data_IF_531773218899
#
_entry.id   IF_531773218899
#
_cell.length_a   1.000
_cell.length_b   1.000
_cell.length_c   1.000
_cell.angle_alpha   90.00
_cell.angle_beta   90.00
_cell.angle_gamma   90.00
#
_symmetry.space_group_name_H-M   'P 1'
#
loop_
_entity.id
_entity.type
_entity.pdbx_description
1 polymer ?
#
# COMPACT_ATOMS: atom_id res chain seq x y z
N UNK A 1 -41.85 -5.88 5.96
CA UNK A 1 -41.70 -5.16 6.79
C UNK A 1 -40.78 -4.47 5.89
N UNK A 2 -40.75 -2.91 5.81
CA UNK A 2 -39.87 -2.22 4.34
C UNK A 2 -38.74 -1.87 4.96
N UNK A 3 -37.51 -2.04 4.57
CA UNK A 3 -36.38 -2.05 5.14
C UNK A 3 -36.15 -0.76 5.67
N UNK A 4 -36.38 0.26 6.56
CA UNK A 4 -35.88 1.59 6.80
C UNK A 4 -34.01 1.70 6.22
N UNK A 5 -33.77 2.90 5.68
CA UNK A 5 -32.34 3.42 5.01
C UNK A 5 -32.38 4.69 6.08
N UNK A 6 -30.80 4.76 6.64
CA UNK A 6 -30.57 6.20 7.80
C UNK A 6 -29.69 6.41 7.04
N UNK A 7 -29.35 7.27 6.48
CA UNK A 7 -28.40 8.38 6.31
C UNK A 7 -27.56 9.61 6.98
N UNK A 8 -26.66 9.67 7.27
CA UNK A 8 -25.41 9.94 8.02
C UNK A 8 -24.27 10.68 7.52
N UNK A 9 -24.76 12.02 7.28
CA UNK A 9 -23.88 12.66 6.72
C UNK A 9 -23.16 13.68 7.64
N UNK A 10 -21.70 14.07 6.70
CA UNK A 10 -20.96 14.97 7.95
C UNK A 10 -20.11 15.47 7.04
N UNK A 11 -19.68 16.49 7.41
CA UNK A 11 -18.76 17.87 6.30
C UNK A 11 -17.76 18.27 7.40
N UNK A 12 -16.15 18.69 6.69
CA UNK A 12 -15.46 19.44 7.50
C UNK A 12 -15.08 20.33 6.22
N UNK A 13 -14.50 21.40 6.43
CA UNK A 13 -13.54 22.33 5.99
C UNK A 13 -11.82 21.89 6.48
N UNK A 14 -11.00 21.64 5.96
CA UNK A 14 -9.99 21.49 6.31
C UNK A 14 -8.75 22.27 5.59
N UNK A 15 -7.54 23.03 6.07
CA UNK A 15 -6.38 23.63 5.68
C UNK A 15 -5.97 22.78 4.83
N UNK A 16 -5.58 21.81 4.25
CA UNK A 16 -5.05 20.89 2.95
C UNK A 16 -5.17 20.98 1.76
N UNK A 17 -4.68 21.04 0.97
CA UNK A 17 -4.84 20.23 -0.52
C UNK A 17 -5.59 18.97 -0.55
N UNK A 18 -6.65 18.22 -1.35
CA UNK A 18 -7.19 17.38 -1.66
C UNK A 18 -6.17 16.42 -1.61
N UNK A 19 -5.50 16.60 -2.58
CA UNK A 19 -3.88 15.69 -2.60
C UNK A 19 -3.18 15.26 -1.28
N UNK A 20 -3.16 16.19 -0.41
CA UNK A 20 -2.62 15.88 0.83
C UNK A 20 -3.99 15.27 1.76
N UNK A 21 -4.79 15.80 1.81
CA UNK A 21 -5.85 14.82 3.11
C UNK A 21 -6.15 13.29 1.76
N UNK A 22 -5.78 13.51 1.27
CA UNK A 22 -6.44 12.16 0.70
C UNK A 22 -5.46 11.12 0.87
N UNK A 23 -4.10 11.22 1.27
CA UNK A 23 -3.00 10.57 1.87
C UNK A 23 -3.43 10.17 3.25
N UNK A 24 -4.55 10.56 3.83
CA UNK A 24 -4.69 10.07 5.38
C UNK A 24 -5.95 9.59 5.11
N UNK A 25 -7.07 10.39 4.55
CA UNK A 25 -8.62 10.12 4.60
C UNK A 25 -8.75 8.87 4.15
N UNK A 26 -8.02 8.70 2.83
CA UNK A 26 -8.64 7.58 1.68
C UNK A 26 -7.28 5.95 1.95
N UNK A 27 -6.63 6.18 3.24
CA UNK A 27 -6.36 5.03 4.05
C UNK A 27 -7.57 4.39 4.78
N UNK A 28 -7.86 3.80 3.85
CA UNK A 28 -9.18 3.03 4.71
C UNK A 28 -9.76 2.35 5.89
N UNK A 29 -7.82 1.08 5.69
CA UNK A 29 -7.60 0.23 7.19
C UNK A 29 -7.27 1.31 7.94
N UNK A 30 -6.47 2.67 8.04
CA UNK A 30 -6.17 3.70 9.47
C UNK A 30 -7.24 4.29 10.12
N UNK A 31 -8.01 4.32 8.95
CA UNK A 31 -9.66 5.41 9.68
C UNK A 31 -10.35 4.10 10.48
N UNK A 32 -10.27 2.97 9.67
CA UNK A 32 -11.20 1.97 10.41
C UNK A 32 -10.80 1.88 11.91
N UNK A 33 -9.54 1.64 11.82
CA UNK A 33 -8.39 1.48 13.14
C UNK A 33 -8.95 2.52 14.11
N UNK A 34 -8.54 3.86 13.98
CA UNK A 34 -9.11 5.12 14.32
C UNK A 34 -10.21 5.30 15.01
N UNK A 35 -11.08 4.58 13.87
CA UNK A 35 -13.06 4.93 14.73
C UNK A 35 -12.90 3.72 15.26
N UNK A 36 -11.65 2.78 16.09
CA UNK A 36 -12.09 1.56 16.78
C UNK A 36 -12.99 0.76 16.58
N UNK A 37 -13.25 0.26 15.04
CA UNK A 37 -13.70 -1.31 14.48
C UNK A 37 -13.00 -1.98 14.70
N UNK A 38 -13.35 -3.45 14.83
CA UNK A 38 -12.73 -4.25 14.75
C UNK A 38 -12.15 -5.02 13.74
N UNK A 39 -11.10 -5.64 13.98
CA UNK A 39 -10.32 -6.23 12.88
C UNK A 39 -10.73 -7.27 11.69
N UNK A 40 -10.57 -7.28 10.87
CA UNK A 40 -11.40 -7.90 9.53
C UNK A 40 -10.63 -9.54 9.73
N UNK A 41 -11.39 -10.45 9.55
CA UNK A 41 -10.91 -11.76 8.82
C UNK A 41 -11.78 -12.24 7.25
N UNK A 42 -10.57 -12.32 6.24
CA UNK A 42 -10.90 -11.88 4.84
C UNK A 42 -10.93 -14.01 4.33
N UNK A 43 -12.39 -14.09 4.16
CA UNK A 43 -12.18 -15.49 3.58
C UNK A 43 -12.21 -15.04 1.70
N UNK A 44 -11.71 -15.61 0.89
CA UNK A 44 -11.69 -15.87 -0.52
C UNK A 44 -12.20 -16.97 -0.95
N UNK A 45 -13.17 -17.34 -1.72
CA UNK A 45 -14.03 -18.31 -2.06
C UNK A 45 -12.76 -18.82 -3.35
N UNK A 46 -13.00 -20.48 -3.24
CA UNK A 46 -11.89 -20.97 -4.73
C UNK A 46 -12.78 -20.72 -5.90
N UNK A 47 -13.85 -20.25 -6.06
CA UNK A 47 -14.71 -20.04 -7.25
C UNK A 47 -15.08 -18.70 -7.57
N UNK A 48 -14.19 -18.44 -8.69
CA UNK A 48 -13.76 -16.89 -8.87
C UNK A 48 -15.47 -16.01 -8.99
N UNK A 49 -16.20 -16.52 -9.26
CA UNK A 49 -17.70 -15.98 -9.33
C UNK A 49 -18.07 -15.69 -8.03
N UNK A 50 -17.69 -16.40 -6.94
CA UNK A 50 -18.21 -16.22 -5.68
C UNK A 50 -17.62 -14.67 -5.25
N UNK A 51 -18.32 -14.09 -4.17
CA UNK A 51 -17.63 -13.05 -3.59
C UNK A 51 -17.25 -13.06 -2.22
N UNK A 52 -15.54 -12.45 -2.29
CA UNK A 52 -15.13 -12.38 -1.26
C UNK A 52 -15.62 -11.81 -0.08
N UNK A 53 -15.77 -12.62 0.94
CA UNK A 53 -16.31 -12.35 2.73
C UNK A 53 -15.15 -11.50 3.78
N UNK A 54 -15.70 -10.87 3.78
CA UNK A 54 -15.25 -10.18 5.77
C UNK A 54 -16.05 -10.53 6.51
N UNK A 55 -15.42 -10.80 7.78
CA UNK A 55 -15.93 -10.79 8.76
C UNK A 55 -15.15 -10.21 9.96
N UNK A 56 -15.90 -9.74 10.80
CA UNK A 56 -15.16 -8.75 12.31
C UNK A 56 -14.43 -9.65 13.08
N UNK A 57 -13.38 -9.81 13.55
CA UNK A 57 -12.57 -10.47 14.51
C UNK A 57 -13.28 -10.38 15.84
N UNK A 58 -14.60 -10.27 16.49
CA UNK A 58 -15.33 -10.32 17.41
C UNK A 58 -16.14 -10.93 17.62
N UNK A 59 -16.38 -11.55 19.14
CA UNK A 59 -17.50 -12.10 19.62
C UNK A 59 -18.75 -11.85 19.83
N UNK A 60 -18.63 -10.45 20.46
CA UNK A 60 -19.77 -9.03 20.13
C UNK A 60 -20.38 -8.93 18.93
N UNK A 61 -19.67 -8.94 17.82
CA UNK A 61 -20.13 -8.40 16.76
C UNK A 61 -19.72 -9.45 15.58
N UNK A 62 -20.93 -10.45 15.66
CA UNK A 62 -20.27 -11.03 14.43
C UNK A 62 -21.18 -10.61 13.05
N UNK A 63 -20.52 -9.70 12.46
CA UNK A 63 -20.48 -9.07 11.26
C UNK A 63 -20.39 -9.75 10.16
N UNK A 64 -21.11 -10.22 9.24
CA UNK A 64 -20.14 -11.01 7.76
C UNK A 64 -20.46 -9.62 6.55
N UNK A 65 -20.01 -9.61 5.55
CA UNK A 65 -19.98 -8.77 4.63
C UNK A 65 -19.19 -9.37 2.98
N UNK A 66 -20.18 -9.26 2.26
CA UNK A 66 -19.35 -8.95 1.07
C UNK A 66 -19.39 -7.62 0.31
N UNK A 67 -18.16 -7.01 -0.14
CA UNK A 67 -17.88 -5.78 -0.56
C UNK A 67 -17.81 -5.53 -2.17
N UNK A 68 -18.93 -4.60 -2.90
CA UNK A 68 -18.59 -4.53 -4.01
C UNK A 68 -17.60 -4.25 -4.40
N UNK A 69 -17.03 -4.17 -5.57
CA UNK A 69 -16.07 -3.14 -5.72
C UNK A 69 -15.65 -1.66 -5.36
N UNK A 70 -14.92 -1.33 -4.22
CA UNK A 70 -14.69 -0.11 -4.50
C UNK A 70 -14.22 1.14 -5.50
N UNK A 71 -15.03 2.00 -5.52
CA UNK A 71 -14.83 2.78 -6.69
C UNK A 71 -13.79 4.23 -5.97
N UNK A 72 -13.13 4.98 -6.55
CA UNK A 72 -12.53 5.83 -6.34
C UNK A 72 -11.63 6.40 -7.63
N UNK A 73 -11.61 7.73 -7.44
CA UNK A 73 -10.82 9.00 -8.19
C UNK A 73 -9.85 9.84 -7.47
N UNK A 74 -8.64 9.50 -7.63
CA UNK A 74 -7.62 10.66 -6.63
C UNK A 74 -7.28 11.68 -7.25
N UNK A 75 -7.83 13.17 -6.74
CA UNK A 75 -8.03 12.88 -4.77
C UNK A 75 -9.11 13.46 -4.54
N UNK A 76 -9.96 13.05 -5.30
CA UNK A 76 -11.53 13.88 -5.19
C UNK A 76 -12.79 12.89 -4.47
N UNK A 77 -12.38 11.50 -4.95
CA UNK A 77 -13.65 10.86 -3.87
C UNK A 77 -13.28 9.17 -4.08
N UNK A 78 -13.84 8.67 -2.56
CA UNK A 78 -13.19 7.09 -2.72
C UNK A 78 -15.03 6.56 -2.28
N UNK A 79 -15.89 5.35 -2.46
CA UNK A 79 -16.71 4.67 -1.88
C UNK A 79 -17.07 3.54 -2.27
N UNK A 80 -17.90 2.76 -1.26
CA UNK A 80 -18.04 1.83 -1.00
C UNK A 80 -19.06 0.89 -1.22
N UNK A 81 -19.62 -0.54 -1.11
CA UNK A 81 -20.93 -1.02 -0.98
C UNK A 81 -20.71 -2.37 -0.44
N UNK A 82 -21.18 -2.55 1.26
CA UNK A 82 -21.13 -3.61 1.69
C UNK A 82 -22.39 -4.63 1.63
N UNK A 83 -23.03 -5.57 1.21
CA UNK A 83 -24.19 -6.49 1.66
C UNK A 83 -24.07 -6.99 2.77
N UNK A 84 -23.94 -7.19 3.61
CA UNK A 84 -24.05 -7.96 4.58
C UNK A 84 -25.05 -9.32 4.61
N UNK A 85 -24.39 -10.49 5.03
CA UNK A 85 -24.70 -11.96 5.42
C UNK A 85 -25.77 -11.97 6.67
N UNK A 86 -24.81 -11.29 7.60
CA UNK A 86 -25.00 -11.18 9.03
C UNK A 86 -24.75 -10.08 9.82
N UNK A 87 -25.86 -10.07 11.14
CA UNK A 87 -25.65 -8.61 11.39
C UNK A 87 -26.90 -7.16 11.38
N UNK A 88 -27.01 -6.56 12.27
CA UNK A 88 -28.09 -5.51 11.90
C UNK A 88 -28.39 -4.57 10.94
N UNK A 89 -27.56 -5.21 9.82
CA UNK A 89 -27.42 -4.33 8.60
C UNK A 89 -28.26 -5.12 7.38
N UNK A 90 -28.58 -4.80 6.58
CA UNK A 90 -28.57 -5.14 4.98
C UNK A 90 -27.47 -4.85 4.02
N UNK A 91 -27.95 -3.39 4.09
CA UNK A 91 -26.80 -2.59 3.12
C UNK A 91 -25.87 -1.78 3.60
N UNK A 92 -24.76 -1.59 4.05
CA UNK A 92 -24.25 -0.42 4.17
C UNK A 92 -23.05 0.52 3.01
N UNK A 93 -23.51 1.66 2.26
CA UNK A 93 -22.58 2.46 1.27
C UNK A 93 -21.93 3.28 2.19
N UNK A 94 -20.98 3.90 1.79
CA UNK A 94 -20.05 4.92 2.00
C UNK A 94 -19.49 5.61 0.91
N UNK A 95 -19.52 6.64 1.31
CA UNK A 95 -18.97 7.48 0.37
C UNK A 95 -18.65 8.90 0.80
N UNK A 96 -17.11 9.19 0.18
CA UNK A 96 -16.29 10.35 1.17
C UNK A 96 -15.97 11.32 -0.85
N UNK A 97 -15.86 12.49 -0.65
CA UNK A 97 -15.64 13.65 -1.58
C UNK A 97 -15.12 14.36 -0.95
N UNK A 98 -13.89 14.83 -1.66
CA UNK A 98 -13.15 15.95 -0.98
C UNK A 98 -12.95 17.31 -2.69
N UNK A 99 -13.62 18.39 -2.05
CA UNK A 99 -13.77 19.73 -2.83
C UNK A 99 -12.63 20.93 -2.96
N UNK A 100 -11.51 20.92 -3.34
CA UNK A 100 -11.10 22.38 -3.35
C UNK A 100 -11.95 23.47 -2.94
N UNK A 101 -11.41 24.30 -2.39
CA UNK A 101 -12.21 25.69 -2.21
C UNK A 101 -11.13 26.74 -2.38
N UNK A 102 -12.01 27.88 -3.26
CA UNK A 102 -11.38 28.71 -3.64
C UNK A 102 -9.90 29.29 -2.69
N UNK A 103 -9.50 29.15 -1.43
CA UNK A 103 -9.29 29.93 -0.63
C UNK A 103 -7.82 28.63 -0.70
N UNK A 104 -8.37 27.99 -1.11
CA UNK A 104 -7.06 26.39 -1.21
C UNK A 104 -7.23 25.84 -0.15
N UNK A 105 -8.23 25.62 0.87
CA UNK A 105 -9.08 24.54 1.43
C UNK A 105 -9.76 23.36 1.06
N UNK A 106 -9.83 22.14 1.46
CA UNK A 106 -10.76 21.44 1.10
C UNK A 106 -11.87 20.56 1.95
N UNK A 107 -13.12 21.02 1.07
CA UNK A 107 -14.24 20.36 2.08
C UNK A 107 -14.30 19.01 2.18
N UNK A 108 -14.33 18.67 2.80
CA UNK A 108 -14.37 16.85 2.44
C UNK A 108 -15.98 16.54 3.54
N UNK A 109 -16.57 16.03 2.31
CA UNK A 109 -18.07 15.48 2.74
C UNK A 109 -17.80 14.14 3.06
N UNK A 110 -18.92 13.66 4.04
CA UNK A 110 -18.61 11.75 4.16
C UNK A 110 -19.74 11.39 4.22
N UNK A 111 -20.26 10.89 3.62
CA UNK A 111 -21.95 10.16 3.45
C UNK A 111 -21.71 8.53 3.91
N UNK A 112 -22.85 8.40 4.90
CA UNK A 112 -23.05 6.50 4.91
C UNK A 112 -24.34 6.24 4.98
N UNK A 113 -25.07 5.47 4.24
CA UNK A 113 -26.38 5.04 4.16
C UNK A 113 -26.23 3.78 4.90
N UNK A 114 -27.41 3.84 5.28
CA UNK A 114 -27.12 2.03 6.53
C UNK A 114 -28.38 1.68 6.47
N UNK A 115 -28.74 0.21 5.76
CA UNK A 115 -30.26 0.35 5.61
C UNK A 115 -30.35 -1.18 7.04
N UNK A 116 -31.06 -0.67 7.84
CA UNK A 116 -31.38 -1.99 8.69
C UNK A 116 -31.57 -2.92 8.45
N UNK A 117 -31.52 -4.71 9.02
CA UNK A 117 -31.93 -5.85 8.42
C UNK A 117 -33.03 -5.75 9.49
N UNK A 118 -33.77 -5.20 10.16
CA UNK A 118 -34.99 -5.23 11.20
C UNK A 118 -35.60 -4.66 12.01
N UNK A 119 -36.71 -4.26 12.37
CA UNK A 119 -37.15 -2.68 13.57
C UNK A 119 -36.14 -2.61 14.81
N UNK A 120 -35.49 -3.98 15.20
CA UNK A 120 -34.57 -3.16 16.44
C UNK A 120 -33.36 -2.55 15.84
N UNK A 121 -32.50 -3.01 14.81
CA UNK A 121 -31.61 -2.34 14.38
C UNK A 121 -31.94 -1.18 13.95
N UNK A 122 -33.20 -0.69 12.91
CA UNK A 122 -33.41 0.40 13.02
C UNK A 122 -33.49 1.38 13.99
N UNK A 123 -34.07 1.09 15.40
CA UNK A 123 -34.21 1.69 16.81
C UNK A 123 -32.06 2.21 17.08
N UNK A 124 -31.28 1.08 16.36
CA UNK A 124 -30.35 1.29 17.25
C UNK A 124 -28.72 1.98 16.37
N UNK A 125 -29.48 2.00 14.87
CA UNK A 125 -28.73 2.70 14.13
C UNK A 125 -27.92 3.79 13.87
N UNK A 126 -29.28 4.68 14.47
CA UNK A 126 -29.14 6.42 15.34
C UNK A 126 -27.98 6.54 16.09
N UNK A 127 -28.82 5.90 17.03
CA UNK A 127 -27.63 5.71 18.43
C UNK A 127 -26.17 5.38 18.21
N UNK A 128 -25.86 4.50 17.93
CA UNK A 128 -24.37 3.90 17.23
C UNK A 128 -24.00 5.02 16.62
N UNK A 129 -24.52 5.53 15.11
CA UNK A 129 -23.84 6.83 14.36
C UNK A 129 -23.46 7.94 14.90
N UNK A 130 -24.52 8.50 16.21
CA UNK A 130 -24.25 9.88 17.13
C UNK A 130 -23.59 9.59 18.19
N UNK A 131 -23.50 8.52 18.77
CA UNK A 131 -23.10 8.52 19.83
C UNK A 131 -21.20 7.56 19.83
N UNK A 132 -21.01 7.02 18.51
CA UNK A 132 -19.95 6.14 18.93
C UNK A 132 -19.52 6.77 17.57
N UNK A 133 -19.67 6.56 16.16
CA UNK A 133 -19.12 6.84 14.85
C UNK A 133 -18.89 8.52 14.54
N UNK A 134 -19.74 9.12 14.25
CA UNK A 134 -19.45 10.41 14.73
C UNK A 134 -18.32 11.01 15.28
N UNK A 135 -18.28 11.04 17.07
CA UNK A 135 -17.24 12.11 18.18
C UNK A 135 -15.98 11.47 16.84
N UNK A 136 -15.57 9.64 17.16
CA UNK A 136 -14.70 9.15 16.89
C UNK A 136 -14.10 9.72 15.27
N UNK A 137 -15.13 9.72 14.50
CA UNK A 137 -14.51 10.16 13.19
C UNK A 137 -14.49 12.26 13.27
N UNK A 138 -15.23 13.11 13.86
CA UNK A 138 -14.27 13.60 14.00
C UNK A 138 -13.16 14.10 14.76
N UNK A 139 -12.78 13.18 15.30
CA UNK A 139 -11.35 13.23 16.30
C UNK A 139 -10.08 12.47 15.41
N UNK A 140 -10.48 11.57 14.76
CA UNK A 140 -9.74 11.05 13.56
C UNK A 140 -9.45 12.33 12.47
N UNK A 141 -10.65 12.68 12.48
CA UNK A 141 -10.61 13.92 11.37
C UNK A 141 -9.73 15.17 11.45
N UNK A 142 -9.70 15.42 12.57
CA UNK A 142 -9.06 16.57 13.39
C UNK A 142 -7.37 15.81 13.51
N UNK A 143 -7.19 15.07 13.79
CA UNK A 143 -5.80 14.49 13.61
C UNK A 143 -5.22 14.21 12.75
N UNK A 144 -5.77 14.00 11.79
CA UNK A 144 -5.18 13.85 10.22
C UNK A 144 -4.87 15.22 9.85
N UNK A 145 -5.78 15.79 9.86
CA UNK A 145 -6.00 17.65 9.88
C UNK A 145 -4.31 18.16 10.31
N UNK A 146 -4.56 17.72 11.01
CA UNK A 146 -3.38 18.26 12.33
C UNK A 146 -1.78 17.81 11.92
N UNK A 147 -1.87 16.44 11.59
CA UNK A 147 -0.53 15.61 10.88
C UNK A 147 -0.01 16.48 9.40
N UNK A 148 -1.01 16.76 8.59
CA UNK A 148 -0.91 17.11 7.22
C UNK A 148 -0.50 18.73 8.01
N UNK A 149 -0.58 19.75 8.62
CA UNK A 149 -0.44 21.01 8.64
C UNK A 149 0.65 21.33 9.41
N UNK A 150 1.14 20.24 10.05
CA UNK A 150 2.36 20.08 10.94
C UNK A 150 3.32 19.95 9.83
N UNK A 151 3.53 19.00 8.84
CA UNK A 151 4.29 18.54 7.82
C UNK A 151 4.77 17.59 8.63
N UNK A 152 4.16 17.09 9.88
CA UNK A 152 4.62 16.02 10.45
C UNK A 152 4.13 14.87 9.80
N UNK A 153 5.53 13.79 8.83
CA UNK A 153 5.08 12.22 8.59
C UNK A 153 5.25 12.14 10.30
N UNK A 154 3.94 11.87 11.12
CA UNK A 154 3.79 11.77 12.30
C UNK A 154 3.70 10.00 12.41
N UNK A 155 5.04 9.48 12.11
CA UNK A 155 5.69 7.95 12.52
C UNK A 155 5.21 8.29 14.14
N UNK A 156 5.10 9.09 15.06
CA UNK A 156 4.45 8.80 16.47
C UNK A 156 2.75 8.46 16.18
N UNK A 157 2.62 6.75 16.74
CA UNK A 157 1.66 6.47 17.25
C UNK A 157 1.12 7.72 18.20
N UNK A 158 -0.62 7.23 17.87
CA UNK A 158 -1.40 8.41 18.70
C UNK A 158 -1.30 8.33 20.05
N UNK A 159 -1.48 6.78 20.71
CA UNK A 159 -0.78 6.66 21.83
C UNK A 159 0.84 6.01 22.31
N UNK A 160 1.19 6.16 23.12
CA UNK A 160 2.51 5.68 23.54
C UNK A 160 2.49 4.25 23.53
N UNK A 161 3.23 3.42 23.00
CA UNK A 161 3.05 1.79 22.73
C UNK A 161 3.91 1.38 23.56
N UNK A 162 3.36 0.05 24.38
CA UNK A 162 4.05 -0.86 25.27
C UNK A 162 4.69 -1.34 24.91
N UNK A 163 5.91 -1.27 25.30
CA UNK A 163 7.38 -2.19 24.62
C UNK A 163 7.50 -3.38 26.31
N UNK A 164 7.82 -4.73 25.18
CA UNK A 164 8.14 -5.70 26.26
C UNK A 164 8.89 -5.22 27.29
N UNK A 165 9.22 -6.05 28.43
CA UNK A 165 10.15 -6.14 29.73
C UNK A 165 11.44 -6.32 29.14
N UNK A 166 12.51 -5.17 29.44
CA UNK A 166 13.34 -5.10 28.88
C UNK A 166 14.21 -4.96 27.59
N UNK A 167 12.76 -4.39 26.30
CA UNK A 167 12.69 -4.15 24.98
C UNK A 167 13.75 -2.50 25.46
N UNK A 168 13.42 -1.64 26.13
CA UNK A 168 14.13 -0.37 26.50
C UNK A 168 15.95 -0.29 26.48
N UNK A 169 15.70 -1.65 27.58
CA UNK A 169 17.67 -1.73 27.49
C UNK A 169 18.57 -1.76 26.55
N UNK A 170 17.59 -3.06 25.48
CA UNK A 170 18.06 -3.62 24.65
C UNK A 170 17.92 -2.83 23.40
N UNK A 171 17.04 -1.84 23.18
CA UNK A 171 17.02 -0.52 22.48
C UNK A 171 18.47 0.40 22.38
N UNK A 172 18.99 0.42 23.70
CA UNK A 172 20.01 1.50 24.27
C UNK A 172 21.36 0.75 23.74
N UNK A 173 21.36 -0.42 23.57
CA UNK A 173 22.54 -1.80 23.20
C UNK A 173 22.71 -1.61 22.24
N UNK A 174 21.70 -2.46 21.28
CA UNK A 174 21.43 -2.18 19.59
C UNK A 174 21.87 -0.60 18.99
N UNK A 175 21.00 0.36 19.57
CA UNK A 175 21.73 1.79 19.15
C UNK A 175 23.25 2.00 19.62
N UNK A 176 23.91 1.77 20.57
CA UNK A 176 25.63 1.76 20.56
C UNK A 176 26.36 1.09 19.56
N UNK A 177 26.12 -0.66 19.82
CA UNK A 177 26.19 -0.90 18.51
C UNK A 177 26.22 -0.43 16.98
N UNK A 178 25.00 -0.01 17.09
CA UNK A 178 25.20 0.29 15.16
C UNK A 178 26.32 1.73 14.96
N UNK A 179 26.24 2.46 15.95
CA UNK A 179 27.08 3.56 16.26
C UNK A 179 28.53 2.98 16.07
N UNK A 180 28.75 2.09 16.68
CA UNK A 180 30.60 1.77 16.74
C UNK A 180 30.42 0.63 15.46
N UNK A 181 29.37 -0.21 14.81
CA UNK A 181 29.44 -0.48 13.73
C UNK A 181 30.09 0.85 12.43
N UNK A 182 29.80 1.78 12.37
CA UNK A 182 30.41 2.73 11.57
C UNK A 182 29.04 3.69 11.24
N UNK A 183 27.83 2.71 11.62
CA UNK A 183 26.42 3.59 11.34
C UNK A 183 26.70 5.24 11.18
N UNK A 184 25.35 5.57 10.64
CA UNK A 184 25.66 7.00 10.59
C UNK A 184 24.68 7.41 12.21
N UNK A 185 25.17 8.00 13.21
CA UNK A 185 24.29 8.89 14.05
C UNK A 185 23.06 9.22 14.20
N UNK A 186 23.46 10.38 13.24
CA UNK A 186 22.13 10.82 12.99
C UNK A 186 20.89 9.73 12.71
N UNK A 187 21.14 8.82 11.38
CA UNK A 187 19.98 7.77 11.28
C UNK A 187 19.80 6.91 12.16
N UNK A 188 20.86 6.39 13.20
CA UNK A 188 20.63 5.84 13.86
C UNK A 188 19.58 6.27 14.55
N UNK A 189 19.99 7.58 15.47
CA UNK A 189 18.79 7.92 16.40
C UNK A 189 17.21 8.31 15.79
N UNK A 190 17.19 8.43 14.47
CA UNK A 190 15.90 8.30 14.23
C UNK A 190 15.70 7.09 13.83
N UNK A 191 16.25 5.95 13.49
CA UNK A 191 15.63 4.94 13.53
C UNK A 191 14.79 4.02 14.85
N UNK A 192 15.69 4.37 15.82
CA UNK A 192 15.33 4.48 17.32
C UNK A 192 14.13 5.19 17.62
N UNK A 193 14.05 6.36 17.33
CA UNK A 193 12.71 7.22 17.50
C UNK A 193 11.46 6.41 17.08
N UNK A 194 11.63 5.88 15.83
CA UNK A 194 10.52 5.47 15.10
C UNK A 194 10.11 3.73 15.65
N UNK A 195 11.23 3.34 16.21
CA UNK A 195 10.62 1.87 16.60
C UNK A 195 10.07 2.33 17.48
N UNK A 196 10.54 3.13 18.75
CA UNK A 196 10.25 3.59 20.01
C UNK A 196 9.07 4.01 20.01
N UNK A 197 8.51 4.76 19.08
CA UNK A 197 7.30 5.93 19.01
C UNK A 197 6.51 5.63 17.73
N UNK A 198 7.15 4.64 16.86
CA UNK A 198 6.44 4.50 15.30
C UNK A 198 5.08 4.23 15.98
N UNK A 199 3.80 4.36 14.39
CA UNK A 199 3.07 3.99 14.66
C UNK A 199 3.07 2.75 13.93
N UNK A 200 2.11 1.70 14.60
CA UNK A 200 2.66 0.11 14.50
C UNK A 200 2.53 -0.29 13.11
N UNK A 201 1.78 0.89 12.02
CA UNK A 201 1.21 0.55 10.57
C UNK A 201 2.65 0.72 9.76
N UNK A 202 3.73 1.48 10.31
CA UNK A 202 4.37 1.76 9.55
C UNK A 202 5.70 0.91 9.90
N UNK A 203 5.51 0.24 11.19
CA UNK A 203 6.77 -1.01 11.52
C UNK A 203 6.28 -2.35 11.21
N UNK A 204 5.38 -2.29 10.47
CA UNK A 204 4.86 -3.76 9.94
C UNK A 204 5.58 -4.10 8.78
N UNK A 205 5.52 -2.94 8.13
CA UNK A 205 6.40 -2.81 6.54
C UNK A 205 6.93 -1.45 6.11
N UNK A 206 8.21 -1.68 6.95
CA UNK A 206 9.23 -0.68 7.08
C UNK A 206 9.82 -0.72 5.12
N UNK A 207 9.49 0.46 4.21
CA UNK A 207 10.27 0.33 2.86
C UNK A 207 11.44 1.69 3.08
N UNK A 208 12.71 0.72 2.99
CA UNK A 208 14.59 2.03 2.97
C UNK A 208 14.33 3.43 2.42
N UNK A 209 13.57 3.20 1.09
CA UNK A 209 13.73 4.33 0.32
C UNK A 209 12.44 5.40 0.64
N UNK A 210 11.12 4.69 0.79
CA UNK A 210 10.33 5.36 1.44
C UNK A 210 10.61 6.26 2.97
N UNK A 211 11.58 5.50 3.86
CA UNK A 211 12.02 6.47 5.14
C UNK A 211 13.13 7.17 4.29
N UNK A 212 13.60 6.81 3.62
CA UNK A 212 14.88 7.69 2.79
C UNK A 212 14.17 9.26 2.37
N UNK A 213 13.59 9.03 2.05
CA UNK A 213 13.14 10.19 1.17
C UNK A 213 12.18 11.14 2.34
N UNK A 214 11.93 10.47 2.84
CA UNK A 214 11.47 11.27 4.08
C UNK A 214 11.97 11.93 5.01
N UNK A 215 13.19 11.28 5.53
CA UNK A 215 13.95 11.84 5.89
C UNK A 215 14.74 12.58 5.30
N UNK A 216 14.64 12.95 4.00
CA UNK A 216 15.76 13.49 3.08
C UNK A 216 16.84 13.29 3.12
N UNK A 217 16.96 11.96 3.29
CA UNK A 217 18.86 11.71 3.80
C UNK A 217 19.03 10.33 2.11
N UNK A 218 19.86 10.00 1.73
CA UNK A 218 21.16 9.17 1.22
C UNK A 218 20.25 8.38 0.78
N UNK A 219 19.21 7.14 0.00
CA UNK A 219 18.56 5.88 -0.31
C UNK A 219 19.37 4.94 0.29
N UNK A 220 20.45 4.80 -0.24
CA UNK A 220 22.13 4.31 -0.21
C UNK A 220 21.72 3.61 1.48
N UNK A 221 21.92 4.60 2.45
CA UNK A 221 22.74 4.64 4.05
C UNK A 221 21.72 4.25 4.62
N UNK A 222 20.15 4.84 4.41
CA UNK A 222 19.34 4.15 4.81
C UNK A 222 18.96 3.18 4.90
N UNK A 223 19.12 2.10 3.28
CA UNK A 223 19.25 0.45 3.01
C UNK A 223 19.94 0.08 4.22
N UNK A 224 21.64 0.37 3.86
CA UNK A 224 22.86 -0.08 4.63
C UNK A 224 22.29 -0.18 6.24
N UNK A 225 21.77 1.16 6.82
CA UNK A 225 21.54 1.19 8.11
C UNK A 225 19.94 0.01 8.61
N UNK A 226 19.49 0.23 7.76
CA UNK A 226 17.99 -1.21 7.72
C UNK A 226 18.57 -2.52 7.83
N UNK A 227 19.84 -2.97 6.97
CA UNK A 227 20.63 -4.08 7.06
C UNK A 227 21.28 -4.01 8.13
N UNK A 228 21.98 -3.24 9.02
CA UNK A 228 23.17 -3.63 10.00
C UNK A 228 22.09 -3.39 11.15
N UNK A 229 20.79 -3.03 10.91
CA UNK A 229 19.78 -2.66 12.69
C UNK A 229 18.76 -4.47 12.24
N UNK A 230 18.80 -5.13 11.20
CA UNK A 230 18.63 -6.32 11.56
C UNK A 230 19.69 -7.24 11.77
N UNK A 231 21.04 -6.78 11.59
CA UNK A 231 22.06 -8.02 11.78
C UNK A 231 21.94 -7.65 14.12
N UNK A 232 21.82 -6.52 13.71
CA UNK A 232 21.84 -6.27 15.47
C UNK A 232 20.23 -6.81 16.26
N UNK A 233 19.41 -7.10 15.67
CA UNK A 233 17.91 -7.51 16.18
C UNK A 233 17.14 -6.65 15.97
N UNK A 234 17.16 -5.80 15.72
CA UNK A 234 16.38 -4.99 15.95
C UNK A 234 14.87 -4.65 14.85
N UNK A 235 15.42 -4.96 13.54
CA UNK A 235 14.50 -5.35 12.80
C UNK A 235 14.33 -6.95 12.09
N UNK A 236 13.73 -7.60 11.46
CA UNK A 236 13.51 -8.28 10.33
C UNK A 236 13.40 -7.67 9.18
N UNK A 237 13.80 -8.44 8.29
CA UNK A 237 13.56 -8.21 6.29
C UNK A 237 12.74 -9.55 6.14
N UNK A 238 11.83 -9.02 5.04
CA UNK A 238 11.44 -9.97 4.65
C UNK A 238 11.31 -9.89 3.11
N UNK A 239 10.88 -10.82 2.33
CA UNK A 239 10.80 -10.49 1.05
C UNK A 239 9.87 -10.42 -0.05
N UNK A 240 9.27 -9.95 -0.50
CA UNK A 240 7.91 -9.82 -0.73
C UNK A 240 7.93 -9.81 -2.50
N UNK A 241 6.79 -10.83 -2.78
CA UNK A 241 6.50 -11.00 -4.32
C UNK A 241 5.23 -10.16 -4.92
N UNK A 242 6.02 -8.78 -5.22
CA UNK A 242 5.17 -8.16 -6.08
C UNK A 242 4.77 -8.10 -7.34
N UNK A 243 3.25 -8.26 -7.58
CA UNK A 243 2.41 -8.20 -8.93
C UNK A 243 2.51 -7.08 -9.21
N UNK A 244 3.16 -7.50 -11.00
CA UNK A 244 3.68 -6.60 -12.03
C UNK A 244 2.02 -5.47 -11.58
N UNK A 245 1.04 -6.20 -12.04
CA UNK A 245 -0.16 -5.28 -12.11
C UNK A 245 -0.47 -4.63 -10.68
N UNK A 246 -0.99 -5.06 -9.96
CA UNK A 246 -1.40 -4.12 -8.61
C UNK A 246 -0.38 -3.95 -7.80
N UNK A 247 0.73 -3.99 -7.78
CA UNK A 247 2.14 -4.38 -6.90
C UNK A 247 2.05 -4.52 -5.57
N UNK A 248 1.07 -5.35 -5.21
CA UNK A 248 0.89 -5.95 -3.52
C UNK A 248 1.66 -7.36 -4.01
N UNK A 249 1.87 -7.39 -2.60
CA UNK A 249 2.45 -8.68 -1.92
C UNK A 249 1.16 -10.10 -2.38
N UNK A 250 0.29 -9.29 -1.54
CA UNK A 250 -0.92 -10.44 -0.79
C UNK A 250 0.17 -11.41 -0.11
N UNK A 251 0.11 -12.24 -0.22
CA UNK A 251 0.08 -13.42 0.95
C UNK A 251 1.50 -14.35 0.38
N UNK A 252 2.38 -13.36 -0.88
CA UNK A 252 3.57 -13.85 -1.16
C UNK A 252 4.57 -13.68 -0.56
N UNK A 253 4.92 -13.54 1.20
CA UNK A 253 5.86 -13.19 1.70
C UNK A 253 6.87 -13.99 2.06
N UNK A 254 8.27 -13.87 1.83
CA UNK A 254 9.35 -14.97 2.43
C UNK A 254 10.56 -14.61 3.35
N UNK A 255 10.80 -15.39 4.50
CA UNK A 255 11.83 -15.12 5.37
C UNK A 255 13.35 -15.11 4.63
N UNK A 256 13.71 -15.67 3.71
CA UNK A 256 14.78 -15.90 3.14
C UNK A 256 14.17 -16.13 1.07
N UNK A 257 15.68 -15.88 0.44
CA UNK A 257 15.58 -16.07 -0.98
C UNK A 257 15.47 -17.27 -1.30
N UNK A 258 15.96 -18.28 -0.22
CA UNK A 258 15.75 -19.61 -0.73
C UNK A 258 14.43 -20.09 -0.41
N UNK A 259 13.50 -19.52 0.22
CA UNK A 259 12.22 -20.09 0.44
C UNK A 259 11.70 -19.95 -0.74
N UNK A 260 11.59 -19.33 -1.76
CA UNK A 260 11.11 -18.60 -2.91
C UNK A 260 11.42 -19.93 -3.83
N UNK A 261 10.26 -20.91 -4.17
CA UNK A 261 9.97 -22.32 -4.98
C UNK A 261 9.61 -22.34 -5.84
N UNK A 262 9.66 -21.27 -6.64
CA UNK A 262 8.90 -21.02 -7.88
C UNK A 262 8.37 -19.94 -8.55
N UNK A 263 8.58 -20.03 -10.20
CA UNK A 263 9.24 -19.45 -10.99
C UNK A 263 8.01 -18.34 -11.47
N UNK A 264 6.38 -18.78 -11.48
CA UNK A 264 5.00 -18.55 -11.44
C UNK A 264 4.62 -18.12 -10.09
N UNK A 265 3.70 -17.31 -10.33
CA UNK A 265 2.76 -16.73 -9.12
C UNK A 265 1.67 -16.62 -9.32
N UNK A 266 0.51 -17.01 -8.62
CA UNK A 266 -0.82 -16.63 -8.96
C UNK A 266 -1.23 -15.28 -7.94
N UNK A 267 -1.97 -14.00 -8.69
CA UNK A 267 -2.11 -13.35 -7.74
C UNK A 267 -3.96 -12.99 -7.68
N UNK A 268 -4.27 -13.56 -6.30
CA UNK A 268 -5.61 -13.47 -6.18
C UNK A 268 -6.41 -12.09 -5.90
N UNK A 269 -6.10 -10.96 -6.37
CA UNK A 269 -6.21 -9.63 -6.81
C UNK A 269 -6.76 -9.05 -8.04
N UNK A 270 -6.04 -10.09 -8.99
CA UNK A 270 -5.84 -9.03 -10.20
C UNK A 270 -6.40 -10.71 -11.10
N UNK A 271 -6.59 -11.72 -10.37
CA UNK A 271 -6.55 -12.77 -11.17
C UNK A 271 -6.10 -13.36 -12.02
N UNK A 272 -4.35 -13.18 -12.25
CA UNK A 272 -3.66 -13.52 -13.11
C UNK A 272 -2.09 -14.47 -12.56
N UNK A 273 -2.05 -14.98 -13.77
CA UNK A 273 -0.32 -15.52 -12.75
C UNK A 273 0.81 -14.43 -13.44
N UNK A 274 1.60 -14.64 -12.69
CA UNK A 274 3.07 -13.24 -13.47
C UNK A 274 4.36 -14.49 -12.78
N UNK A 275 5.51 -14.40 -14.01
CA UNK A 275 6.90 -14.48 -13.26
C UNK A 275 7.58 -13.65 -12.51
N UNK A 276 8.16 -14.47 -11.48
CA UNK A 276 9.77 -13.58 -11.47
C UNK A 276 10.65 -13.02 -12.00
N UNK A 277 10.44 -11.59 -11.14
CA UNK A 277 11.59 -10.80 -11.79
C UNK A 277 12.37 -9.82 -10.78
N UNK A 278 13.78 -10.15 -10.80
CA UNK A 278 14.11 -9.79 -9.46
C UNK A 278 14.50 -8.30 -9.35
N UNK A 279 14.65 -7.68 -10.64
CA UNK A 279 14.84 -5.95 -10.65
C UNK A 279 13.43 -5.06 -10.45
N UNK A 280 11.91 -6.08 -10.32
CA UNK A 280 10.77 -5.55 -10.35
C UNK A 280 9.81 -6.04 -9.40
N UNK A 281 9.75 -7.51 -9.75
CA UNK A 281 8.44 -8.09 -8.52
C UNK A 281 9.34 -8.48 -7.40
N UNK A 282 10.49 -8.42 -6.94
CA UNK A 282 11.21 -9.06 -5.54
C UNK A 282 11.50 -8.26 -4.71
N UNK A 283 10.89 -7.46 -3.88
CA UNK A 283 11.09 -6.52 -2.85
C UNK A 283 11.37 -6.90 -1.77
N UNK A 284 12.46 -6.32 -1.17
CA UNK A 284 13.29 -6.35 0.39
C UNK A 284 12.18 -4.97 1.13
N UNK A 285 11.48 -5.75 2.16
CA UNK A 285 11.38 -5.06 2.98
C UNK A 285 11.38 -5.33 4.74
N UNK A 286 11.63 -4.37 5.74
CA UNK A 286 12.09 -4.55 6.88
C UNK A 286 10.71 -4.29 7.69
N UNK A 287 10.24 -5.22 8.75
CA UNK A 287 9.97 -5.15 10.12
C UNK A 287 10.60 -4.98 11.50
N UNK A 288 9.58 -4.17 12.12
CA UNK A 288 10.61 -4.65 13.87
C UNK A 288 10.59 -5.55 14.17
N UNK A 289 11.57 -5.93 15.07
CA UNK A 289 11.77 -7.67 15.40
C UNK A 289 10.85 -7.37 16.67
N UNK A 290 9.59 -8.80 16.69
CA UNK A 290 8.66 -8.84 17.62
C UNK A 290 9.49 -8.77 19.38
N UNK A 291 10.69 -8.97 19.48
CA UNK A 291 11.34 -9.03 20.49
C UNK A 291 11.43 -7.86 21.15
N UNK A 292 11.50 -6.73 20.38
CA UNK A 292 11.76 -5.09 20.64
C UNK A 292 10.01 -4.45 20.65
N UNK A 293 9.45 -5.00 19.95
CA UNK A 293 8.11 -4.68 19.46
C UNK A 293 7.37 -5.70 19.06
N UNK A 294 5.95 -5.65 20.08
CA UNK A 294 5.12 -6.90 19.15
C UNK A 294 4.08 -6.00 18.52
N UNK A 295 3.92 -6.44 17.15
CA UNK A 295 2.81 -5.60 16.38
C UNK A 295 2.09 -6.48 15.62
N UNK A 296 0.30 -6.04 15.80
CA UNK A 296 -0.46 -7.48 15.37
C UNK A 296 -0.75 -6.73 13.79
N UNK A 297 -0.63 -8.00 12.38
CA UNK A 297 -1.01 -7.74 11.73
C UNK A 297 -2.03 -7.50 11.01
N UNK A 298 -3.17 -6.59 11.94
CA UNK A 298 -4.43 -6.59 12.04
C UNK A 298 -5.02 -5.28 10.76
N UNK A 299 -5.46 -6.73 9.29
CA UNK A 299 -6.55 -5.85 8.62
C UNK A 299 -8.19 -5.54 9.27
N UNK A 300 -8.34 -3.89 8.89
CA UNK A 300 -9.50 -4.10 9.15
C UNK A 300 -10.56 -3.37 8.06
N UNK A 301 -9.93 -3.50 6.68
CA UNK A 301 -10.59 -2.92 5.47
C UNK A 301 -10.25 -3.96 4.51
N UNK A 302 -11.25 -4.51 3.51
CA UNK A 302 -10.67 -5.61 2.14
C UNK A 302 -10.64 -4.51 1.46
N UNK A 303 -10.79 -3.18 0.85
CA UNK A 303 -9.96 -2.03 0.13
C UNK A 303 -9.45 -1.16 0.37
N UNK A 304 -8.44 -0.79 0.21
CA UNK A 304 -7.69 0.73 0.35
C UNK A 304 -6.81 1.15 -0.62
N UNK A 305 -7.13 2.22 -0.80
CA UNK A 305 -7.01 3.33 -2.18
C UNK A 305 -5.46 3.48 -1.54
N UNK A 306 -5.14 3.66 -0.72
CA UNK A 306 -3.87 3.96 -0.08
C UNK A 306 -2.75 3.01 -0.20
N UNK A 307 -3.17 1.95 -0.17
CA UNK A 307 -2.48 0.12 -0.15
C UNK A 307 -1.90 0.44 -1.83
N UNK A 308 -2.74 1.12 -3.06
CA UNK A 308 -2.37 0.83 -3.68
C UNK A 308 -2.32 2.24 -4.54
N UNK A 309 -1.45 2.92 -4.04
CA UNK A 309 -1.67 4.43 -4.72
C UNK A 309 -1.35 4.33 -6.10
N UNK A 310 -0.36 3.93 -6.64
CA UNK A 310 -0.86 3.79 -8.43
C UNK A 310 -1.54 3.45 -9.01
N UNK A 311 -2.60 2.99 -8.44
CA UNK A 311 -4.35 2.98 -9.30
C UNK A 311 -4.90 4.70 -8.94
N UNK A 312 -5.22 5.21 -9.51
CA UNK A 312 -4.88 6.67 -9.71
C UNK A 312 -6.88 6.49 -9.52
N UNK A 313 -7.39 5.60 -9.90
CA UNK A 313 -8.87 5.74 -9.98
C UNK A 313 -9.23 4.06 -10.66
N UNK A 314 -10.25 4.06 -9.90
CA UNK A 314 -10.98 2.23 -10.35
C UNK A 314 -13.00 2.78 -10.09
N UNK A 315 -13.35 2.14 -11.35
CA UNK A 315 -14.77 2.25 -11.72
C UNK A 315 -15.22 1.17 -12.45
N UNK A 316 -16.23 0.80 -11.46
CA UNK A 316 -17.07 -0.16 -11.68
C UNK A 316 -18.22 0.62 -12.78
N UNK A 317 -17.85 -0.30 -14.35
CA UNK A 317 -19.21 0.29 -15.25
C UNK A 317 -19.76 -0.85 -15.60
N UNK A 318 -21.17 -0.72 -15.30
CA UNK A 318 -22.32 -1.59 -15.78
C UNK A 318 -22.19 -1.76 -17.38
N UNK A 319 -22.84 -2.62 -18.11
CA UNK A 319 -22.60 -2.65 -19.79
C UNK A 319 -23.59 -1.59 -20.20
N UNK A 320 -23.29 -1.05 -21.18
CA UNK A 320 -23.60 -0.23 -21.83
C UNK A 320 -23.37 1.39 -20.74
N UNK A 321 -22.93 1.81 -19.92
CA UNK A 321 -22.84 2.53 -18.65
C UNK A 321 -21.49 3.74 -19.59
N UNK A 322 -22.04 4.56 -19.35
CA UNK A 322 -21.01 6.21 -19.31
C UNK A 322 -20.82 6.86 -18.24
N UNK A 323 -19.34 7.01 -17.90
CA UNK A 323 -19.17 7.71 -16.94
C UNK A 323 -18.08 9.13 -17.29
N UNK A 324 -18.16 9.81 -16.86
CA UNK A 324 -17.09 11.20 -16.93
C UNK A 324 -16.25 10.77 -15.57
N UNK A 325 -14.95 11.12 -16.01
CA UNK A 325 -14.41 11.25 -14.24
C UNK A 325 -13.05 12.38 -14.54
N UNK A 326 -12.71 13.02 -13.88
CA UNK A 326 -11.61 14.41 -14.14
C UNK A 326 -10.36 14.04 -13.08
N UNK A 327 -9.59 12.75 -13.14
CA UNK A 327 -8.48 12.33 -12.19
C UNK A 327 -7.46 13.52 -11.82
N UNK A 328 -6.51 13.73 -11.03
CA UNK A 328 -5.17 14.45 -11.11
C UNK A 328 -4.25 13.41 -11.55
N UNK A 329 -3.16 13.41 -12.72
CA UNK A 329 -2.38 12.56 -13.14
C UNK A 329 -1.05 13.25 -13.17
N UNK A 330 0.17 12.90 -12.08
CA UNK A 330 1.19 13.47 -12.84
C UNK A 330 2.09 13.48 -13.82
N UNK A 331 3.08 14.07 -14.35
CA UNK A 331 3.69 13.57 -15.79
C UNK A 331 4.40 12.22 -15.16
N UNK A 332 4.21 11.37 -16.50
CA UNK A 332 4.60 9.95 -16.29
C UNK A 332 3.90 8.75 -17.16
N UNK A 333 3.93 7.78 -17.36
CA UNK A 333 3.17 6.62 -18.14
C UNK A 333 2.44 6.04 -16.95
N UNK A 334 1.16 5.86 -17.69
CA UNK A 334 -0.49 5.20 -17.52
C UNK A 334 -0.36 4.18 -18.49
N UNK A 335 -1.35 3.44 -17.73
CA UNK A 335 -1.94 2.28 -18.74
C UNK A 335 -3.93 2.57 -17.89
N UNK A 336 -4.81 2.33 -18.57
CA UNK A 336 -5.97 1.70 -18.48
C UNK A 336 -6.23 0.69 -18.92
N UNK A 337 -7.11 -0.38 -18.42
CA UNK A 337 -7.14 -1.80 -18.47
C UNK A 337 -8.63 -2.20 -17.90
N UNK A 338 -9.44 -3.32 -18.24
CA UNK A 338 -10.25 -4.09 -16.82
C UNK A 338 -9.27 -5.23 -16.23
N UNK A 339 -10.08 -5.71 -15.32
CA UNK A 339 -9.82 -7.16 -14.98
C UNK A 339 -10.57 -8.54 -15.99
N UNK A 340 -11.44 -8.19 -16.59
CA UNK A 340 -12.04 -9.16 -17.20
C UNK A 340 -11.83 -8.95 -18.70
N UNK A 341 -11.11 -8.64 -19.40
CA UNK A 341 -10.17 -8.38 -20.85
C UNK A 341 -9.37 -8.44 -20.71
N UNK A 342 -8.46 -8.57 -21.71
CA UNK A 342 -6.95 -8.94 -21.78
C UNK A 342 -6.97 -7.63 -22.52
N UNK A 343 -5.42 -7.07 -22.29
CA UNK A 343 -4.98 -6.09 -23.24
C UNK A 343 -5.30 -4.61 -21.89
N UNK A 344 -4.35 -3.60 -23.12
CA UNK A 344 -4.29 -2.01 -21.69
C UNK A 344 -4.49 -0.96 -23.21
N UNK A 345 -4.55 -0.02 -22.71
CA UNK A 345 -4.36 1.33 -23.15
C UNK A 345 -3.32 1.90 -22.77
N UNK A 346 -2.30 2.48 -23.37
CA UNK A 346 -1.26 3.18 -22.98
C UNK A 346 -1.80 4.67 -22.82
N UNK A 347 -0.72 5.27 -21.98
CA UNK A 347 -1.03 6.37 -21.59
C UNK A 347 0.40 7.36 -21.00
N UNK A 348 0.60 8.05 -22.00
CA UNK A 348 1.26 9.37 -21.27
C UNK A 348 0.97 10.84 -21.22
N UNK A 349 1.39 11.20 -20.01
CA UNK A 349 0.92 12.48 -19.53
C UNK A 349 1.88 13.32 -19.50
N UNK A 350 1.91 14.89 -20.45
CA UNK A 350 2.56 15.44 -20.63
C UNK A 350 1.73 16.71 -20.65
N UNK A 351 2.41 18.05 -20.04
CA UNK A 351 1.60 19.56 -19.94
C UNK A 351 0.85 19.65 -21.35
N UNK A 352 1.35 19.47 -22.67
CA UNK A 352 0.63 19.83 -23.76
C UNK A 352 -0.08 18.50 -24.25
N UNK A 353 -0.34 17.45 -22.80
CA UNK A 353 -1.82 16.64 -23.79
C UNK A 353 -3.25 17.15 -24.17
N UNK A 354 -3.82 16.66 -24.21
CA UNK A 354 -5.17 16.92 -24.57
C UNK A 354 -6.10 17.06 -23.30
N UNK A 355 -6.88 17.96 -22.78
CA UNK A 355 -7.08 17.84 -21.68
C UNK A 355 -8.81 17.01 -21.57
N UNK A 356 -8.89 16.65 -22.40
CA UNK A 356 -10.03 15.60 -22.66
C UNK A 356 -10.03 14.40 -23.62
N UNK A 357 -10.51 13.25 -22.93
CA UNK A 357 -10.02 12.28 -23.75
C UNK A 357 -11.29 10.81 -23.56
N UNK A 358 -11.52 10.43 -24.70
CA UNK A 358 -12.82 9.16 -24.73
C UNK A 358 -11.79 7.65 -24.58
N UNK A 359 -12.23 6.97 -23.53
CA UNK A 359 -11.86 5.98 -23.36
C UNK A 359 -12.67 4.47 -23.76
N UNK A 360 -12.87 4.56 -24.60
CA UNK A 360 -14.19 3.24 -25.15
C UNK A 360 -13.23 1.92 -24.34
N UNK A 361 -14.37 1.28 -23.68
CA UNK A 361 -14.10 -0.60 -23.33
C UNK A 361 -14.46 -1.06 -24.51
N UNK A 362 -13.53 -1.98 -25.25
CA UNK A 362 -14.52 -2.46 -26.07
C UNK A 362 -13.59 -4.29 -25.93
N UNK A 363 -14.57 -5.45 -26.24
CA UNK A 363 -14.32 -6.62 -26.10
C UNK A 363 -12.80 -7.15 -26.71
N UNK A 364 -12.45 -6.41 -27.58
CA UNK A 364 -11.11 -7.07 -28.50
C UNK A 364 -10.49 -6.19 -29.41
N UNK A 365 -10.60 -4.64 -28.78
CA UNK A 365 -9.46 -3.70 -28.80
C UNK A 365 -9.37 -2.54 -28.32
N UNK A 366 -8.47 -2.94 -27.26
CA UNK A 366 -6.88 -1.85 -27.38
C UNK A 366 -6.69 -1.35 -28.36
N UNK A 367 -6.65 0.26 -28.58
CA UNK A 367 -6.05 1.06 -29.78
C UNK A 367 -4.34 0.49 -30.41
N UNK A 368 -3.43 -0.10 -29.02
CA UNK A 368 -2.27 -0.40 -28.79
C UNK A 368 -1.11 0.94 -29.20
N UNK A 369 -2.40 2.03 -29.54
CA UNK A 369 -1.22 3.10 -29.59
C UNK A 369 -1.43 3.50 -28.35
N UNK A 370 0.02 5.02 -27.94
CA UNK A 370 0.03 5.21 -26.82
C UNK A 370 -0.90 6.60 -27.33
N UNK A 371 -1.83 7.07 -26.04
CA UNK A 371 -2.76 7.88 -26.25
C UNK A 371 -2.13 9.35 -25.01
N UNK A 372 -1.85 10.68 -25.86
CA UNK A 372 -1.30 11.17 -24.88
C UNK A 372 -2.26 12.49 -24.09
N UNK A 373 -2.22 12.65 -22.68
CA UNK A 373 -3.45 13.72 -21.87
C UNK A 373 -2.34 14.59 -20.93
N UNK A 374 -3.41 15.43 -20.69
CA UNK A 374 -3.15 16.54 -19.83
C UNK A 374 -2.73 16.20 -18.60
N UNK A 375 -2.37 16.75 -17.31
CA UNK A 375 -2.53 16.38 -15.58
C UNK A 375 -3.86 16.47 -15.46
N UNK A 376 -4.69 17.21 -15.73
CA UNK A 376 -6.01 17.26 -15.22
C UNK A 376 -7.57 16.90 -16.46
N UNK A 377 -7.05 15.90 -16.73
CA UNK A 377 -8.31 15.63 -18.24
C UNK A 377 -9.47 15.01 -17.88
N UNK A 378 -10.44 15.58 -18.45
CA UNK A 378 -11.56 15.06 -18.33
C UNK A 378 -11.64 13.79 -19.21
N UNK A 379 -11.89 12.49 -18.88
CA UNK A 379 -11.98 11.37 -19.24
C UNK A 379 -13.20 10.50 -19.06
N UNK A 380 -13.76 10.32 -20.27
CA UNK A 380 -15.10 9.83 -20.77
C UNK A 380 -14.91 8.35 -20.67
N UNK A 381 -15.64 7.48 -20.02
CA UNK A 381 -15.29 6.39 -19.73
C UNK A 381 -16.41 5.62 -20.25
N UNK A 382 -16.59 4.49 -21.14
CA UNK A 382 -17.60 3.89 -21.54
C UNK A 382 -17.55 2.28 -22.23
N UNK A 383 -18.29 1.65 -21.55
CA UNK A 383 -18.01 0.52 -21.15
C UNK A 383 -19.18 -0.36 -22.91
N UNK A 384 -18.60 -0.46 -23.83
CA UNK A 384 -19.04 -0.94 -25.16
C UNK A 384 -19.50 -2.52 -25.15
N UNK A 385 -18.91 -3.13 -23.65
CA UNK A 385 -19.43 -4.72 -23.81
C UNK A 385 -20.32 -4.81 -22.97
N UNK A 386 -20.80 -6.46 -23.30
CA UNK A 386 -22.03 -6.71 -22.51
C UNK A 386 -22.44 -7.32 -21.22
N UNK A 387 -21.22 -7.09 -20.52
CA UNK A 387 -20.37 -7.28 -19.15
C UNK A 387 -20.10 -6.12 -18.71
N UNK A 388 -20.33 -6.15 -16.71
CA UNK A 388 -20.13 -4.94 -16.12
C UNK A 388 -18.35 -5.26 -16.42
N UNK A 389 -17.55 -3.98 -16.39
CA UNK A 389 -15.97 -3.97 -16.44
C UNK A 389 -16.15 -3.26 -15.15
N UNK A 390 -14.75 -3.55 -14.60
CA UNK A 390 -14.24 -2.81 -13.68
C UNK A 390 -12.79 -2.38 -14.20
N UNK A 391 -12.82 -0.71 -14.53
CA UNK A 391 -11.78 -0.32 -15.22
C UNK A 391 -10.99 0.30 -14.39
N UNK A 392 -9.23 0.43 -14.32
CA UNK A 392 -8.75 0.57 -13.90
C UNK A 392 -7.38 1.70 -14.35
N UNK A 393 -7.65 2.98 -13.95
CA UNK A 393 -6.51 3.74 -14.41
C UNK A 393 -4.98 3.64 -13.70
N UNK A 394 -3.85 3.62 -14.04
CA UNK A 394 -2.76 2.85 -13.40
C UNK A 394 -1.43 3.32 -13.92
N UNK A 395 -0.77 4.33 -12.32
CA UNK A 395 0.43 4.83 -13.39
C UNK A 395 1.47 3.41 -13.54
N UNK A 396 2.15 3.85 -14.02
CA UNK A 396 3.30 2.61 -14.48
C UNK A 396 4.11 2.77 -14.23
N UNK A 397 5.18 4.40 -13.77
CA UNK A 397 6.35 3.96 -13.43
C UNK A 397 6.21 3.84 -11.94
N UNK A 398 7.16 2.28 -11.78
CA UNK A 398 7.59 2.21 -10.87
C UNK A 398 7.59 2.77 -9.41
N UNK A 399 7.22 2.75 -8.59
CA UNK A 399 7.53 3.44 -6.93
C UNK A 399 8.86 3.39 -6.59
N UNK A 400 9.56 4.55 -6.85
CA UNK A 400 11.12 4.70 -6.70
C UNK A 400 11.59 4.65 -5.97
N UNK A 401 10.72 4.01 -4.75
CA UNK A 401 10.67 3.69 -2.97
C UNK A 401 10.47 2.41 -2.20
N UNK A 402 10.87 1.38 -3.99
CA UNK A 402 11.04 -0.21 -3.60
C UNK A 402 12.45 -0.03 -3.79
N UNK A 403 13.44 -1.41 -2.41
CA UNK A 403 13.91 -2.04 -3.01
C UNK A 403 14.28 -3.49 -3.40
N UNK A 404 14.76 -3.17 -4.79
CA UNK A 404 14.64 -4.97 -5.56
C UNK A 404 15.79 -5.95 -5.01
N UNK A 405 15.12 -6.43 -5.40
CA UNK A 405 16.27 -8.14 -4.83
C UNK A 405 17.58 -8.03 -5.57
N UNK A 406 17.24 -7.56 -6.92
CA UNK A 406 18.33 -7.43 -8.27
C UNK A 406 19.66 -6.79 -7.32
N UNK A 407 19.05 -5.17 -6.93
CA UNK A 407 19.81 -4.01 -6.33
C UNK A 407 20.61 -4.58 -4.88
N UNK A 408 19.69 -4.97 -3.82
CA UNK A 408 19.63 -5.89 -2.85
C UNK A 408 21.37 -7.06 -2.68
N UNK A 409 20.94 -7.50 -3.38
CA UNK A 409 22.14 -8.94 -3.98
C UNK A 409 23.51 -7.69 -4.33
N UNK A 410 23.52 -7.38 -5.20
CA UNK A 410 24.41 -6.74 -5.70
C UNK A 410 25.24 -5.92 -4.46
N UNK A 411 24.72 -5.89 -3.73
CA UNK A 411 25.90 -4.83 -2.33
C UNK A 411 26.55 -5.91 -1.60
N UNK A 412 27.65 -5.30 -1.41
CA UNK A 412 28.89 -5.97 -1.20
C UNK A 412 28.31 -5.94 0.54
N UNK A 413 28.04 -5.18 1.41
CA UNK A 413 27.22 -4.94 2.64
C UNK A 413 26.19 -6.28 2.64
N UNK A 414 25.67 -6.48 2.05
CA UNK A 414 24.55 -7.59 2.15
C UNK A 414 24.92 -8.76 2.14
N UNK A 415 26.10 -9.11 1.11
CA UNK A 415 26.34 -10.51 0.79
C UNK A 415 27.31 -10.59 1.82
N UNK A 416 28.29 -10.14 2.73
CA UNK A 416 28.90 -9.61 4.23
C UNK A 416 28.37 -10.15 4.92
N UNK A 417 26.91 -9.58 5.44
CA UNK A 417 26.00 -9.74 6.56
C UNK A 417 25.55 -10.84 6.26
N UNK A 418 24.77 -11.58 5.23
CA UNK A 418 23.48 -12.53 4.63
C UNK A 418 24.10 -13.36 3.54
N UNK A 419 25.55 -14.07 3.89
CA UNK A 419 25.83 -14.82 3.11
C UNK A 419 25.11 -16.09 2.70
N UNK A 420 23.80 -15.91 3.18
CA UNK A 420 22.90 -17.32 3.02
C UNK A 420 22.22 -17.24 2.34
N UNK A 421 21.44 -15.58 2.29
CA UNK A 421 20.52 -15.10 1.77
C UNK A 421 20.96 -15.18 0.12
N UNK A 422 20.69 -17.04 -0.85
CA UNK A 422 21.09 -17.15 -1.73
C UNK A 422 19.53 -17.85 -2.63
N UNK A 423 19.71 -18.25 -3.84
CA UNK A 423 18.21 -18.56 -4.61
C UNK A 423 18.45 -20.08 -4.30
N UNK A 424 17.59 -20.66 -4.58
CA UNK A 424 17.72 -22.42 -4.81
C UNK A 424 18.44 -22.89 -5.73
N UNK A 425 19.03 -23.77 -5.39
CA UNK A 425 19.96 -24.31 -7.29
C UNK A 425 19.48 -24.94 -8.13
N UNK A 426 19.37 -24.07 -9.51
CA UNK A 426 18.70 -24.81 -10.59
C UNK A 426 17.36 -23.61 -10.50
N UNK A 427 17.27 -22.49 -9.95
CA UNK A 427 16.04 -21.55 -10.39
C UNK A 427 16.17 -20.46 -11.40
N UNK A 428 15.70 -20.17 -12.06
CA UNK A 428 16.28 -19.19 -12.97
C UNK A 428 15.38 -18.25 -12.73
N UNK A 429 16.02 -16.95 -13.12
CA UNK A 429 15.49 -16.31 -12.46
C UNK A 429 15.60 -14.97 -13.69
N UNK A 430 14.53 -13.47 -14.44
CA UNK A 430 14.60 -12.95 -14.94
C UNK A 430 15.71 -11.52 -14.24
N UNK A 431 16.18 -10.63 -14.85
CA UNK A 431 16.61 -9.50 -14.09
C UNK A 431 16.90 -8.68 -15.65
N UNK A 432 16.34 -7.65 -15.77
CA UNK A 432 15.82 -6.98 -16.95
C UNK A 432 17.58 -6.20 -16.96
N UNK A 433 18.08 -5.18 -16.45
CA UNK A 433 19.17 -4.62 -16.71
C UNK A 433 20.08 -4.94 -15.19
N UNK A 434 21.06 -5.41 -15.50
CA UNK A 434 22.26 -5.24 -14.40
C UNK A 434 23.89 -4.98 -15.21
N UNK A 435 24.20 -4.04 -14.47
CA UNK A 435 25.86 -3.78 -14.37
C UNK A 435 26.53 -4.44 -13.53
N UNK A 436 27.31 -5.20 -14.26
CA UNK A 436 28.60 -5.50 -13.18
C UNK A 436 29.95 -5.05 -13.54
N UNK A 437 30.43 -4.43 -12.62
CA UNK A 437 31.85 -4.22 -13.31
C UNK A 437 32.79 -5.34 -12.43
N UNK A 438 33.93 -5.76 -13.13
CA UNK A 438 34.71 -6.89 -12.60
C UNK A 438 35.99 -6.22 -12.92
N UNK A 439 36.80 -5.69 -11.73
CA UNK A 439 38.24 -5.47 -11.83
C UNK A 439 39.10 -6.50 -11.05
N UNK A 440 39.99 -7.13 -12.28
CA UNK A 440 41.07 -7.96 -11.43
C UNK A 440 42.55 -7.37 -11.38
N UNK A 441 43.37 -7.55 -10.46
CA UNK A 441 44.67 -6.77 -10.09
C UNK A 441 45.54 -8.14 -10.86
N UNK A 442 46.51 -7.48 -11.58
CA UNK A 442 47.52 -8.23 -12.48
C UNK A 442 48.37 -8.33 -11.90
N UNK A 443 48.35 -9.96 -11.76
CA UNK A 443 49.34 -10.64 -11.32
C UNK A 443 48.55 -11.30 -10.00
N UNK A 444 47.43 -11.13 -9.35
CA UNK A 444 46.86 -11.34 -8.26
C UNK A 444 46.90 -12.61 -8.01
N UNK A 445 47.08 -13.76 -8.80
CA UNK A 445 47.00 -15.48 -8.79
C UNK A 445 48.80 -15.13 -7.94
N UNK A 446 49.80 -14.38 -8.25
CA UNK A 446 51.10 -14.49 -7.53
C UNK A 446 51.47 -14.43 -6.21
N UNK A 447 50.20 -12.53 -6.04
CA UNK A 447 50.67 -11.83 -5.03
C UNK A 447 49.95 -12.66 -4.03
N UNK A 448 48.78 -13.57 -4.12
CA UNK A 448 48.00 -15.02 -2.62
C UNK A 448 48.88 -15.62 -3.05
N UNK A 449 50.06 -16.48 -3.76
CA UNK A 449 51.24 -17.04 -3.32
C UNK A 449 52.04 -16.60 -2.89
N UNK A 450 52.97 -15.33 -2.76
CA UNK A 450 53.96 -14.83 -2.24
C UNK A 450 53.27 -14.49 -0.62
N UNK A 451 52.30 -13.89 -0.41
CA UNK A 451 51.76 -13.49 0.62
C UNK A 451 50.57 -14.21 1.59
N UNK A 452 50.63 -15.42 1.20
CA UNK A 452 49.33 -15.75 1.37
C UNK A 452 47.67 -15.21 1.61
N UNK A 453 47.01 -15.75 1.64
CA UNK A 453 44.95 -16.29 1.49
C UNK A 453 44.99 -15.00 2.69
N UNK A 454 45.49 -15.05 4.03
CA UNK A 454 45.16 -14.15 5.04
C UNK A 454 45.92 -12.79 5.45
N UNK A 455 46.77 -12.24 4.51
CA UNK A 455 47.07 -10.89 4.51
C UNK A 455 46.87 -10.52 3.07
N UNK A 456 46.22 -11.05 2.01
CA UNK A 456 45.84 -10.65 0.98
C UNK A 456 44.24 -10.38 0.72
N UNK A 457 43.59 -10.76 2.20
CA UNK A 457 42.25 -10.46 2.24
C UNK A 457 41.51 -9.03 3.19
#
# INVERSE_FOLDING_TARGET
MTNQTFHFHREWTLKASPAALWTAVADTNRLDHDLNLPPIEVTRPEDPAAPTIARYRSRLLPLAWSEKSTEWVYPQRYGAERRYSSGPLHTLRLLAELHPTPDGRTQLKYDVWMTASNGFAALLIPIFCNRFLAPRLEQAIAQYAAEIQNAAPTFTAATAPILPPGAPNRLTQIQQSLKEDGADTILVDRLITLVRQGDARWLTRIRPYQLADLWQSPRRAVLELCLLATRAGLLDFQWEMLCPTCRNAGENTYHNLHAIDREEFYCPNCHMDYDVQFDQSVELTFRVNRAIRSIADDTYSLTNPMAIPHIIAQQLLPSGDQRTIAPLLDLGRYRVRTTSLPGAQSIVVHPDGPPQANLPIVPDAWSGDVAALAPQPTLQLENRTAVSQLLLLERLDWDDQITTAAEVTTLQQFRDLFANEALRPGMQISVGQLTIVFTDLRDSTRMYREIGDAPAF
#
